data_IF_949066085340
#
_entry.id   IF_949066085340
#
_cell.length_a   1.000
_cell.length_b   1.000
_cell.length_c   1.000
_cell.angle_alpha   90.00
_cell.angle_beta   90.00
_cell.angle_gamma   90.00
#
_symmetry.space_group_name_H-M   'P 1'
#
loop_
_entity.id
_entity.type
_entity.pdbx_description
1 polymer ?
#
# COMPACT_ATOMS: atom_id res chain seq x y z
N UNK A 1 -1.89 -4.55 -8.34
CA UNK A 1 -3.42 -4.25 -8.56
C UNK A 1 -3.48 -3.09 -9.58
N UNK A 2 -4.82 -3.36 -10.57
CA UNK A 2 -5.20 -2.27 -11.44
C UNK A 2 -6.46 -1.40 -11.10
N UNK A 3 -6.55 -0.99 -9.46
CA UNK A 3 -7.50 -0.75 -9.27
C UNK A 3 -6.86 0.80 -8.59
N UNK A 4 -7.53 1.79 -8.32
CA UNK A 4 -7.03 3.07 -7.36
C UNK A 4 -7.78 2.97 -6.16
N UNK A 5 -8.83 1.75 -5.54
CA UNK A 5 -9.42 1.68 -4.43
C UNK A 5 -8.30 2.06 -3.58
N UNK A 6 -8.68 2.54 -1.92
CA UNK A 6 -7.18 2.04 -1.30
C UNK A 6 -7.41 0.78 -0.34
N UNK A 7 -9.04 0.72 -0.50
CA UNK A 7 -9.16 -1.06 0.63
C UNK A 7 -9.04 -1.99 -0.48
N UNK A 8 -8.19 -1.61 -1.57
CA UNK A 8 -7.76 -3.08 -2.47
C UNK A 8 -6.29 -3.38 -2.57
N UNK A 9 -5.94 -1.68 -2.30
CA UNK A 9 -4.54 -1.54 -1.93
C UNK A 9 -3.77 -1.11 -0.42
N UNK A 10 -3.86 0.23 -0.18
CA UNK A 10 -3.48 0.25 0.72
C UNK A 10 -3.35 -0.69 1.99
N UNK A 11 -5.34 -0.77 2.83
CA UNK A 11 -5.47 -1.71 3.42
C UNK A 11 -5.22 -2.66 3.34
N UNK A 12 -5.02 -3.96 2.05
CA UNK A 12 -4.50 -5.26 1.89
C UNK A 12 -3.02 -5.07 2.44
N UNK A 13 -2.21 -3.83 2.08
CA UNK A 13 -0.38 -4.13 2.65
C UNK A 13 -0.86 -3.77 4.08
N UNK A 14 -1.46 -3.13 4.39
CA UNK A 14 -1.88 -2.69 5.84
C UNK A 14 -2.04 -4.30 6.73
N UNK A 15 -2.89 -4.77 6.10
CA UNK A 15 -3.73 -6.26 6.51
C UNK A 15 -2.65 -6.85 6.45
N UNK A 16 -2.00 -7.32 5.64
CA UNK A 16 -0.46 -8.27 5.33
C UNK A 16 0.56 -8.21 6.38
N UNK A 17 1.04 -7.22 6.86
CA UNK A 17 1.56 -6.19 7.46
C UNK A 17 1.32 -6.69 9.28
N UNK A 18 0.01 -6.26 9.33
CA UNK A 18 -0.34 -6.82 10.91
C UNK A 18 -0.36 -8.37 10.79
N UNK A 19 -1.22 -9.24 9.94
CA UNK A 19 -1.03 -10.01 10.16
C UNK A 19 -0.34 -11.22 9.82
N UNK A 20 0.61 -10.62 8.87
CA UNK A 20 2.07 -11.47 8.85
C UNK A 20 3.42 -10.83 9.38
N UNK A 21 3.86 -10.74 10.63
CA UNK A 21 4.82 -10.59 11.20
C UNK A 21 6.54 -10.86 10.28
N UNK A 22 6.04 -11.87 9.63
CA UNK A 22 7.42 -12.16 8.79
C UNK A 22 7.68 -11.59 7.55
N UNK A 23 6.83 -10.52 7.22
CA UNK A 23 6.52 -9.61 6.02
C UNK A 23 7.16 -7.96 6.34
N UNK A 24 7.96 -7.53 5.51
CA UNK A 24 8.15 -5.80 5.45
C UNK A 24 7.88 -5.44 4.28
N UNK A 25 7.76 -4.17 3.89
CA UNK A 25 8.09 -3.87 2.97
C UNK A 25 9.37 -3.42 2.12
N UNK A 26 9.78 -3.71 1.47
CA UNK A 26 10.62 -3.52 0.54
C UNK A 26 11.09 -2.66 -0.83
N UNK A 27 12.19 -2.17 -0.58
CA UNK A 27 12.38 -0.89 -1.66
C UNK A 27 12.26 -1.18 -3.27
N UNK A 28 11.91 -0.65 -3.93
CA UNK A 28 11.44 -0.88 -5.17
C UNK A 28 12.31 0.34 -6.15
N UNK A 29 12.69 -0.31 -7.54
CA UNK A 29 13.91 -0.09 -8.19
C UNK A 29 13.33 -0.62 -9.61
N UNK A 30 13.10 0.48 -10.77
CA UNK A 30 12.47 1.97 -10.62
C UNK A 30 11.53 2.57 -10.12
N UNK A 31 11.65 3.24 -9.76
CA UNK A 31 10.57 3.89 -8.80
C UNK A 31 9.61 5.07 -9.62
N UNK A 32 8.88 4.74 -10.32
CA UNK A 32 8.15 5.73 -11.36
C UNK A 32 6.80 6.22 -10.66
N UNK A 33 5.73 5.69 -10.46
CA UNK A 33 4.56 5.39 -9.17
C UNK A 33 5.04 6.85 -7.98
N UNK A 34 4.00 7.60 -7.95
CA UNK A 34 3.55 8.22 -6.63
C UNK A 34 3.97 7.57 -4.95
N UNK A 35 3.98 7.75 -4.03
CA UNK A 35 3.82 7.49 -2.94
C UNK A 35 2.32 7.13 -2.81
N UNK A 36 2.21 5.45 -1.67
CA UNK A 36 0.98 5.34 -1.65
C UNK A 36 0.13 6.74 -0.47
N UNK A 37 -1.22 5.86 0.14
CA UNK A 37 -2.20 6.71 0.44
C UNK A 37 -1.72 6.42 2.37
N UNK A 38 -1.23 7.14 3.16
CA UNK A 38 -1.63 7.32 4.84
C UNK A 38 -2.74 7.78 5.35
N UNK A 39 -3.11 6.67 6.45
CA UNK A 39 -4.56 7.30 7.51
C UNK A 39 -5.02 6.08 7.51
N UNK A 40 -6.69 6.60 7.42
CA UNK A 40 -7.86 5.50 7.59
C UNK A 40 -8.46 6.45 7.02
N UNK A 41 -9.74 5.69 6.99
CA UNK A 41 -11.02 5.44 6.59
C UNK A 41 -12.25 5.00 7.24
N UNK A 42 -12.81 6.31 7.97
CA UNK A 42 -13.80 5.40 8.27
C UNK A 42 -15.62 5.58 8.10
N UNK A 43 -16.03 4.37 8.07
CA UNK A 43 -17.60 3.93 7.04
C UNK A 43 -18.79 4.52 8.11
N UNK A 44 -19.91 4.55 7.31
CA UNK A 44 -20.87 4.29 8.53
C UNK A 44 -21.42 3.99 9.42
N UNK A 45 -21.19 2.35 9.59
CA UNK A 45 -21.46 1.47 10.56
C UNK A 45 -20.42 1.36 11.86
N UNK A 46 -19.28 2.83 11.64
CA UNK A 46 -18.00 2.54 12.42
C UNK A 46 -17.06 1.72 12.28
N UNK A 47 -16.45 1.32 11.51
CA UNK A 47 -15.77 0.14 10.90
C UNK A 47 -14.71 1.26 10.25
N UNK A 48 -13.32 1.22 10.76
CA UNK A 48 -12.04 1.88 10.50
C UNK A 48 -11.27 1.31 9.38
N UNK A 49 -10.94 1.64 8.30
CA UNK A 49 -10.35 0.91 7.50
C UNK A 49 -8.59 1.68 7.31
N UNK A 50 -8.10 0.95 8.21
CA UNK A 50 -6.60 1.90 8.45
C UNK A 50 -5.97 1.58 6.97
N UNK A 51 -4.81 2.81 6.45
CA UNK A 51 -3.68 2.26 5.62
C UNK A 51 -2.84 2.22 5.70
N UNK A 52 -1.69 2.81 5.18
CA UNK A 52 0.06 2.84 5.27
C UNK A 52 0.38 3.88 6.60
N UNK A 53 1.23 3.41 6.87
CA UNK A 53 1.86 4.34 8.34
C UNK A 53 3.39 5.19 7.90
N UNK A 54 2.82 6.33 8.42
CA UNK A 54 3.87 7.33 8.05
C UNK A 54 5.16 6.80 7.55
N UNK A 55 6.20 6.78 6.35
CA UNK A 55 6.90 6.25 6.01
C UNK A 55 7.13 4.72 5.25
N UNK A 56 5.95 4.15 5.20
CA UNK A 56 5.14 3.11 4.59
C UNK A 56 4.91 3.54 2.58
N UNK A 57 4.26 4.86 2.70
CA UNK A 57 4.14 5.03 1.62
C UNK A 57 4.94 5.42 0.43
N UNK A 58 6.25 5.42 0.74
CA UNK A 58 7.56 5.49 0.24
C UNK A 58 7.96 4.42 -0.46
N UNK A 59 7.43 2.72 0.38
CA UNK A 59 7.91 1.98 -0.13
C UNK A 59 7.27 1.29 -1.24
N UNK A 60 6.21 2.10 -1.40
CA UNK A 60 4.78 1.32 -2.37
C UNK A 60 4.62 2.06 -3.76
N UNK A 61 4.34 1.95 -4.72
CA UNK A 61 4.18 2.39 -5.67
C UNK A 61 2.56 2.95 -6.20
N UNK A 62 1.79 4.26 -6.32
CA UNK A 62 0.35 4.54 -6.29
C UNK A 62 0.26 5.17 -7.94
N UNK A 63 0.09 4.61 -8.99
CA UNK A 63 -0.23 5.25 -10.09
C UNK A 63 -1.53 6.00 -10.04
N UNK A 64 -1.61 7.37 -10.27
CA UNK A 64 -2.96 7.56 -10.47
C UNK A 64 -3.50 8.60 -11.40
N UNK A 65 -4.57 8.41 -12.37
CA UNK A 65 -4.71 8.86 -13.74
C UNK A 65 -5.14 10.66 -13.78
N UNK A 66 -5.28 10.90 -12.01
CA UNK A 66 -5.62 12.73 -12.30
C UNK A 66 -3.82 13.36 -11.82
N UNK A 67 -2.73 12.66 -11.86
CA UNK A 67 -1.31 12.84 -11.71
C UNK A 67 -1.00 13.54 -12.95
N UNK A 68 0.10 14.07 -12.94
CA UNK A 68 0.62 14.74 -14.47
C UNK A 68 1.80 13.92 -15.13
N UNK A 69 1.69 12.27 -14.88
CA UNK A 69 1.81 11.51 -15.64
C UNK A 69 1.01 10.64 -16.40
N UNK A 70 0.53 10.56 -17.45
CA UNK A 70 -0.86 10.24 -18.19
C UNK A 70 -0.47 8.28 -18.43
N UNK A 71 -1.39 8.13 -17.22
CA UNK A 71 -0.77 6.36 -16.88
C UNK A 71 -2.08 5.84 -16.28
N UNK A 72 -2.60 4.53 -16.10
CA UNK A 72 -3.45 4.02 -15.85
C UNK A 72 -3.63 3.87 -14.29
N UNK A 73 -4.58 3.68 -13.43
CA UNK A 73 -4.98 3.72 -12.04
C UNK A 73 -4.17 2.23 -11.65
N UNK A 74 -3.15 2.16 -11.02
CA UNK A 74 -1.87 0.92 -10.89
C UNK A 74 -1.44 1.02 -9.39
N UNK A 75 -1.27 0.02 -8.58
CA UNK A 75 -0.91 -0.30 -7.40
C UNK A 75 0.53 -1.15 -7.15
N UNK A 76 1.44 -0.92 -6.58
CA UNK A 76 2.56 -2.01 -6.36
C UNK A 76 2.99 -1.99 -5.16
N UNK A 77 2.93 -3.03 -4.44
CA UNK A 77 3.48 -3.16 -3.29
C UNK A 77 4.61 -4.20 -3.11
N UNK A 78 6.10 -4.18 -2.95
CA UNK A 78 7.20 -5.24 -2.41
C UNK A 78 7.28 -5.39 -1.48
N UNK A 79 7.33 -6.87 -1.21
CA UNK A 79 7.61 -7.57 0.46
C UNK A 79 8.54 -8.32 0.42
N UNK A 80 9.74 -8.33 1.64
CA UNK A 80 10.69 -8.72 1.93
C UNK A 80 10.31 -10.06 3.05
N UNK A 81 10.43 -11.17 2.57
CA UNK A 81 10.48 -12.16 3.58
C UNK A 81 11.32 -12.53 4.67
N UNK A 82 11.12 -12.35 6.04
CA UNK A 82 12.27 -12.70 7.23
C UNK A 82 12.04 -14.52 7.08
N UNK A 83 12.82 -14.80 8.29
CA UNK A 83 12.92 -15.63 8.89
C UNK A 83 11.31 -15.52 9.68
N UNK A 84 10.52 -16.92 9.26
CA UNK A 84 9.29 -17.34 10.42
C UNK A 84 9.51 -17.95 11.45
N UNK A 85 9.57 -17.37 12.53
CA UNK A 85 9.78 -18.22 13.67
C UNK A 85 9.08 -19.50 13.78
N UNK A 86 10.15 -20.36 13.84
CA UNK A 86 9.40 -21.52 14.38
C UNK A 86 8.19 -22.01 15.67
#
# INVERSE_FOLDING_TARGET
SCTINPGENEALVRYALDKYKYLSLAPQHPKIGGPGLVGSCEFPDGYVEEWLRPGEENLVQRFDPSSPLDTIGFFIAKFAVGSKDT
#
